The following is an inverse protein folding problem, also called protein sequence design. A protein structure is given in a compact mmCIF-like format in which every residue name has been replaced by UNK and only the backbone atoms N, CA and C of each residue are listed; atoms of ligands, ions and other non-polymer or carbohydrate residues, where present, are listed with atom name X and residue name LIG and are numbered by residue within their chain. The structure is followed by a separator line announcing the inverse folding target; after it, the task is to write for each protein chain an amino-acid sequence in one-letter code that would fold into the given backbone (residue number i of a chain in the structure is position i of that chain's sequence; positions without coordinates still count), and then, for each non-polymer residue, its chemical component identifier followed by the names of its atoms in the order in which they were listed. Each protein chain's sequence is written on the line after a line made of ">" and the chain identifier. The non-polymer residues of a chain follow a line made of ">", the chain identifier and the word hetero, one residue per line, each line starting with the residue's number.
data_IF_274485236920
#
_entry.id   IF_274485236920
#
_cell.length_a   1.000
_cell.length_b   1.000
_cell.length_c   1.000
_cell.angle_alpha   90.00
_cell.angle_beta   90.00
_cell.angle_gamma   90.00
#
_symmetry.space_group_name_H-M   'P 1'
#
loop_
_entity.id
_entity.type
_entity.pdbx_description
1 polymer ?
#
# COMPACT_ATOMS: atom_id res chain seq x y z
N UNK A 1 5.17 -11.79 3.36
CA UNK A 1 6.26 -11.02 3.38
C UNK A 1 6.55 -10.86 4.37
N UNK A 2 7.89 -11.32 4.97
CA UNK A 2 8.80 -11.33 6.32
C UNK A 2 9.56 -10.04 6.60
N UNK A 3 9.32 -9.00 6.25
CA UNK A 3 10.23 -7.90 6.74
C UNK A 3 9.49 -6.63 6.03
N UNK A 4 9.93 -5.37 6.62
CA UNK A 4 9.09 -4.28 6.14
C UNK A 4 10.17 -4.05 4.65
N UNK A 5 11.54 -4.26 4.93
CA UNK A 5 12.42 -4.09 3.90
C UNK A 5 11.67 -5.17 2.93
N UNK A 6 11.42 -6.25 2.62
CA UNK A 6 10.71 -6.95 1.87
C UNK A 6 9.68 -6.46 1.14
N UNK A 7 8.88 -6.20 1.73
CA UNK A 7 7.82 -5.03 1.65
C UNK A 7 8.02 -4.33 0.94
N UNK A 8 9.01 -3.41 0.80
CA UNK A 8 9.43 -2.26 0.26
C UNK A 8 9.77 -2.74 -0.93
N UNK A 9 10.99 -3.56 -1.09
CA UNK A 9 11.36 -4.64 -2.25
C UNK A 9 10.04 -4.93 -3.18
N UNK A 10 9.29 -5.53 -2.13
CA UNK A 10 7.99 -5.82 -3.64
C UNK A 10 7.61 -4.81 -3.92
N UNK A 11 7.18 -3.90 -3.49
CA UNK A 11 6.49 -2.91 -3.89
C UNK A 11 7.06 -2.12 -4.58
N UNK A 12 8.41 -2.06 -4.71
CA UNK A 12 9.04 -1.34 -5.79
C UNK A 12 9.07 -2.45 -6.74
N UNK A 13 9.37 -3.49 -6.90
CA UNK A 13 9.35 -4.53 -7.96
C UNK A 13 7.71 -4.26 -9.00
N UNK A 14 6.82 -4.48 -8.24
CA UNK A 14 5.01 -3.99 -8.51
C UNK A 14 5.07 -3.20 -9.49
N UNK A 15 5.27 -2.00 -8.94
CA UNK A 15 5.63 -0.62 -9.79
C UNK A 15 6.08 -0.73 -11.01
N UNK A 16 7.32 -1.10 -10.64
CA UNK A 16 8.41 -1.62 -12.10
C UNK A 16 7.80 -1.88 -13.32
N UNK A 17 6.74 -3.36 -12.38
CA UNK A 17 5.98 -4.50 -13.76
C UNK A 17 5.01 -3.52 -13.48
N UNK A 18 4.02 -2.90 -13.35
CA UNK A 18 2.90 -2.18 -13.52
C UNK A 18 3.44 -1.36 -14.36
N UNK A 19 4.53 -0.57 -14.67
CA UNK A 19 4.93 0.40 -15.76
C UNK A 19 5.63 -0.11 -17.07
N UNK A 20 6.03 -1.61 -16.63
CA UNK A 20 6.16 -1.95 -17.92
C UNK A 20 4.94 -2.72 -18.71
N UNK A 21 3.62 -3.55 -18.26
CA UNK A 21 2.87 -3.74 -19.01
C UNK A 21 1.95 -2.30 -19.22
N UNK A 22 1.93 -1.16 -18.95
CA UNK A 22 1.73 -0.09 -18.91
C UNK A 22 1.82 -0.17 -20.91
N UNK A 23 3.57 0.17 -20.72
CA UNK A 23 4.07 0.19 -22.11
C UNK A 23 3.71 -0.82 -22.76
N UNK A 24 3.38 -2.11 -22.55
CA UNK A 24 2.91 -2.85 -23.55
C UNK A 24 1.57 -3.51 -23.76
N UNK A 25 0.82 -1.77 -23.33
CA UNK A 25 -0.57 -1.67 -23.19
C UNK A 25 -1.78 -2.74 -22.63
N UNK A 26 -1.11 -3.48 -21.80
CA UNK A 26 -1.48 -4.09 -20.43
C UNK A 26 -2.27 -3.52 -19.46
N UNK A 27 -3.29 -2.63 -19.30
CA UNK A 27 -3.96 -1.70 -18.84
C UNK A 27 -4.21 -2.54 -17.48
N UNK A 28 -5.34 -2.73 -17.24
CA UNK A 28 -5.84 -3.31 -16.26
C UNK A 28 -4.71 -4.01 -15.56
N UNK A 29 -3.94 -4.69 -15.95
CA UNK A 29 -3.10 -5.43 -14.91
C UNK A 29 -1.71 -4.09 -14.40
N UNK A 30 -1.61 -3.27 -15.28
CA UNK A 30 -0.68 -2.05 -14.88
C UNK A 30 -1.62 -1.40 -13.39
N UNK A 31 -2.96 -1.00 -13.82
CA UNK A 31 -3.47 -0.13 -12.75
C UNK A 31 -3.57 -1.02 -11.56
N UNK A 32 -4.25 -2.09 -11.86
CA UNK A 32 -4.08 -3.42 -10.58
C UNK A 32 -2.38 -3.42 -9.94
N UNK A 33 -1.69 -3.62 -10.51
CA UNK A 33 -0.43 -3.64 -9.70
C UNK A 33 0.38 -2.37 -9.14
N UNK A 34 0.00 -1.05 -9.89
CA UNK A 34 0.18 0.05 -9.51
C UNK A 34 -0.36 -0.04 -8.12
N UNK A 35 -1.60 0.01 -8.06
CA UNK A 35 -2.24 0.34 -6.98
C UNK A 35 -1.80 -0.20 -5.75
N UNK A 36 -1.64 -1.88 -6.00
CA UNK A 36 -0.68 -2.89 -5.30
C UNK A 36 0.48 -2.46 -4.82
N UNK A 37 1.11 -1.31 -5.58
CA UNK A 37 2.41 -1.74 -4.97
C UNK A 37 2.03 -0.48 -3.89
N UNK A 38 1.16 0.66 -3.46
CA UNK A 38 0.68 1.69 -2.66
C UNK A 38 0.43 0.91 -1.61
N UNK A 39 -0.19 0.07 -1.76
CA UNK A 39 -0.96 -0.72 -0.35
C UNK A 39 0.59 -1.34 0.42
N UNK A 40 1.42 -1.86 -0.52
CA UNK A 40 2.90 -2.31 0.03
C UNK A 40 3.16 -1.32 1.07
N UNK A 41 3.66 -0.14 0.22
CA UNK A 41 4.53 0.81 0.84
C UNK A 41 3.64 1.05 2.60
N UNK A 42 2.26 0.97 2.20
CA UNK A 42 1.60 1.68 3.62
C UNK A 42 1.81 0.68 4.83
N UNK A 43 1.62 -0.85 4.11
CA UNK A 43 1.80 -1.97 5.10
C UNK A 43 3.43 -1.60 5.75
N UNK A 44 4.22 -1.97 4.73
CA UNK A 44 5.29 -1.13 5.11
C UNK A 44 6.01 -0.11 5.84
N UNK A 45 5.06 0.54 6.12
CA UNK A 45 5.20 1.56 7.23
C UNK A 45 4.10 1.61 8.38
N UNK A 46 3.07 0.43 8.37
CA UNK A 46 2.87 0.07 9.56
C UNK A 46 3.67 -0.93 10.19
N UNK A 47 4.35 -1.62 9.83
CA UNK A 47 5.71 -2.33 10.50
C UNK A 47 6.66 -1.40 10.91
N UNK A 48 6.58 -0.29 10.31
CA UNK A 48 7.89 0.23 11.02
C UNK A 48 7.17 1.30 12.00
N UNK A 49 5.93 1.21 12.49
CA UNK A 49 4.72 2.66 12.89
C UNK A 49 4.90 1.34 14.21
N UNK A 50 4.72 0.42 14.24
CA UNK A 50 4.39 -1.05 15.69
C UNK A 50 5.62 -0.89 15.89
N UNK A 51 6.71 -0.65 15.48
CA UNK A 51 8.12 -1.57 15.48
C UNK A 51 7.79 -2.85 15.67
N UNK A 52 7.46 -3.53 14.48
CA UNK A 52 7.25 -4.96 14.46
C UNK A 52 7.78 -5.37 12.82
N UNK A 53 8.97 -5.62 12.86
CA UNK A 53 9.32 -5.83 11.33
C UNK A 53 8.68 -6.25 10.18
N UNK A 54 8.37 -7.86 10.97
CA UNK A 54 7.54 -9.17 10.56
C UNK A 54 6.21 -9.40 10.35
N UNK A 55 5.55 -7.50 10.83
CA UNK A 55 3.78 -7.97 11.19
C UNK A 55 2.96 -8.18 10.05
N UNK A 56 3.31 -8.34 9.33
CA UNK A 56 2.50 -9.19 7.93
C UNK A 56 3.13 -10.81 7.33
N UNK A 57 3.73 -11.03 8.25
CA UNK A 57 4.33 -12.60 8.06
C UNK A 57 3.40 -12.81 8.75
N UNK A 58 2.50 -13.81 8.05
CA UNK A 58 0.91 -14.66 8.42
C UNK A 58 1.75 -16.11 8.79
N UNK A 59 2.57 -16.19 8.63
CA UNK A 59 2.87 -17.70 8.29
C UNK A 59 3.90 -17.78 9.01
N UNK A 60 4.27 -16.60 9.62
CA UNK A 60 5.24 -16.56 11.03
C UNK A 60 4.51 -16.04 11.72
N UNK A 61 4.14 -16.33 12.96
CA UNK A 61 3.27 -15.83 13.99
C UNK A 61 3.92 -14.86 15.56
N UNK A 62 5.25 -15.56 15.56
CA UNK A 62 5.92 -15.87 16.91
C UNK A 62 6.46 -14.41 17.07
N UNK A 63 6.61 -13.08 16.76
CA UNK A 63 7.15 -12.10 16.90
C UNK A 63 5.89 -11.20 17.00
N UNK A 64 4.59 -11.52 16.66
CA UNK A 64 3.35 -10.42 17.13
C UNK A 64 2.59 -11.01 18.66
N UNK A 65 3.44 -11.63 19.12
CA UNK A 65 2.96 -12.08 20.49
C UNK A 65 3.67 -11.72 21.64
N UNK A 66 3.13 -11.05 22.16
CA UNK A 66 3.59 -10.59 23.73
C UNK A 66 4.10 -12.16 24.17
N UNK A 67 5.54 -11.48 24.52
CA UNK A 67 6.14 -12.54 26.21
C UNK A 67 4.99 -12.56 26.80
N UNK A 68 5.05 -14.13 27.36
CA UNK A 68 4.06 -14.34 28.88
C UNK A 68 2.49 -14.26 28.30
N UNK A 69 2.03 -14.47 27.11
CA UNK A 69 0.25 -14.70 27.04
C UNK A 69 -0.18 -15.90 27.40
N UNK A 70 -0.82 -15.41 28.38
CA UNK A 70 -1.33 -17.31 28.51
C UNK A 70 -2.30 -17.35 27.63
N UNK A 71 -3.27 -16.96 26.98
CA UNK A 71 -4.29 -17.72 25.75
C UNK A 71 -3.18 -17.58 24.30
N UNK A 72 -2.58 -18.61 24.44
CA UNK A 72 -2.17 -18.96 22.71
C UNK A 72 -2.94 -19.38 21.91
N UNK A 73 -4.34 -19.27 22.13
CA UNK A 73 -5.05 -19.55 20.86
C UNK A 73 -5.76 -18.73 20.36
N UNK A 74 -5.68 -17.62 20.59
CA UNK A 74 -5.96 -16.27 20.15
C UNK A 74 -5.28 -15.53 19.26
N UNK A 75 -4.57 -15.78 18.23
CA UNK A 75 -4.07 -15.21 17.13
C UNK A 75 -4.89 -14.15 16.71
N UNK A 76 -5.57 -13.22 17.35
CA UNK A 76 -6.40 -12.38 16.11
C UNK A 76 -6.17 -11.22 16.04
N UNK A 77 -5.12 -10.64 16.55
CA UNK A 77 -4.40 -9.32 16.86
C UNK A 77 -3.80 -8.75 15.13
N UNK A 78 -3.80 -9.41 14.59
CA UNK A 78 -3.71 -9.23 12.99
C UNK A 78 -4.94 -8.62 11.87
N UNK A 79 -5.76 -9.65 12.73
CA UNK A 79 -7.11 -9.37 11.57
C UNK A 79 -7.28 -8.28 10.81
N UNK A 80 -7.39 -6.63 12.34
CA UNK A 80 -7.93 -5.55 12.21
C UNK A 80 -7.11 -5.02 11.11
N UNK A 81 -4.90 -5.43 10.94
CA UNK A 81 -4.77 -5.02 10.24
C UNK A 81 -5.20 -5.89 8.61
N UNK A 82 -5.60 -6.75 8.55
CA UNK A 82 -5.32 -7.76 7.18
C UNK A 82 -6.16 -7.00 6.15
N UNK A 83 -6.43 -5.92 5.76
CA UNK A 83 -7.07 -5.12 5.06
C UNK A 83 -6.99 -4.28 3.83
N UNK A 84 -7.39 -4.17 2.67
CA UNK A 84 -7.25 -3.57 1.17
C UNK A 84 -7.14 -2.03 1.32
N UNK A 85 -8.18 -1.26 2.19
CA UNK A 85 -8.34 -0.09 1.81
C UNK A 85 -7.34 0.98 2.24
N UNK A 86 -6.90 2.10 1.71
CA UNK A 86 -6.17 2.99 1.78
C UNK A 86 -6.74 3.74 2.73
N UNK A 87 -7.89 4.28 3.14
CA UNK A 87 -7.86 4.82 4.26
C UNK A 87 -7.61 4.31 5.73
N UNK A 88 -7.88 3.33 5.68
CA UNK A 88 -7.90 2.32 7.19
C UNK A 88 -6.16 2.15 7.14
N UNK A 89 -5.40 2.00 5.75
CA UNK A 89 -3.87 1.66 6.23
C UNK A 89 -3.37 3.23 6.30
N UNK A 90 -3.49 4.21 5.73
CA UNK A 90 -2.98 5.51 6.18
C UNK A 90 -3.39 5.75 7.72
N UNK A 91 -4.32 5.61 8.85
CA UNK A 91 -4.63 5.52 9.82
C UNK A 91 -3.99 4.87 10.19
N UNK A 92 -3.42 3.75 10.16
CA UNK A 92 -2.89 2.33 10.89
C UNK A 92 -1.61 2.64 10.72
N UNK A 93 -1.05 3.06 9.10
CA UNK A 93 0.49 3.63 9.48
C UNK A 93 0.67 4.94 10.17
N UNK A 94 -0.43 5.42 10.95
CA UNK A 94 0.37 6.92 11.20
C UNK A 94 0.28 7.84 10.61
N UNK A 95 -0.24 7.41 9.17
CA UNK A 95 0.24 9.33 8.40
C UNK A 95 -1.01 10.28 8.41
N UNK A 96 -2.01 9.28 8.67
CA UNK A 96 -3.05 10.27 8.33
C UNK A 96 -3.53 11.73 8.46
N UNK A 97 -2.76 12.06 9.67
CA UNK A 97 -2.71 13.39 9.94
C UNK A 97 -1.91 14.25 9.03
N UNK A 98 -0.33 14.21 9.10
CA UNK A 98 0.35 14.42 7.58
C UNK A 98 0.11 14.89 6.17
N UNK A 99 -0.76 13.40 6.18
CA UNK A 99 -1.77 13.26 4.72
C UNK A 99 -2.53 13.84 4.55
N UNK A 100 -3.28 14.12 5.40
CA UNK A 100 -4.67 15.07 5.54
C UNK A 100 -4.25 16.20 4.96
N UNK A 101 -3.25 16.97 6.20
CA UNK A 101 -2.73 18.10 6.06
C UNK A 101 -1.82 18.43 4.77
N UNK A 102 -1.19 17.69 3.95
CA UNK A 102 -0.53 17.71 2.77
C UNK A 102 -1.87 17.65 1.47
N UNK A 103 -2.83 16.89 1.80
CA UNK A 103 -3.73 17.27 0.81
C UNK A 103 -4.63 18.78 0.55
N UNK A 104 -5.06 19.40 2.11
CA UNK A 104 -5.46 20.46 1.85
C UNK A 104 -4.71 21.43 1.45
N UNK A 105 -2.91 21.36 1.76
CA UNK A 105 -1.89 22.27 1.17
C UNK A 105 -1.09 22.48 -0.07
N UNK A 106 -1.38 21.39 -0.64
CA UNK A 106 -0.99 21.38 -2.01
C UNK A 106 -2.08 20.68 -3.05
N UNK A 107 -2.01 21.15 -3.94
CA UNK A 107 -3.11 20.75 -4.83
C UNK A 107 -2.76 19.92 -6.25
N UNK A 108 -1.65 19.71 -6.42
CA UNK A 108 -0.85 18.76 -7.07
C UNK A 108 -1.30 17.47 -6.58
N UNK A 109 -1.41 17.52 -5.10
CA UNK A 109 -1.29 16.12 -4.44
C UNK A 109 -2.45 15.96 -4.11
N UNK A 110 -3.33 16.54 -4.15
CA UNK A 110 -4.75 16.05 -3.85
C UNK A 110 -5.39 16.06 -5.23
N UNK A 111 -4.96 16.54 -6.36
CA UNK A 111 -5.57 15.85 -7.90
C UNK A 111 -5.05 14.67 -8.26
N UNK A 112 -3.35 14.30 -7.43
CA UNK A 112 -3.16 12.74 -7.45
C UNK A 112 -3.76 11.85 -6.61
N UNK A 113 -4.18 12.32 -5.49
CA UNK A 113 -4.96 11.37 -4.23
C UNK A 113 -6.43 11.09 -5.04
N UNK A 114 -7.14 12.25 -5.95
CA UNK A 114 -8.39 12.17 -6.47
C UNK A 114 -8.45 11.07 -7.70
N UNK A 115 -7.05 10.75 -8.36
CA UNK A 115 -7.33 9.53 -8.68
C UNK A 115 -6.55 7.83 -8.43
N UNK A 116 -5.58 8.44 -6.97
CA UNK A 116 -5.36 6.66 -6.22
C UNK A 116 -6.16 6.94 -5.62
N UNK A 117 -7.32 7.30 -5.07
CA UNK A 117 -8.28 7.15 -4.33
C UNK A 117 -9.26 6.19 -4.63
N UNK A 118 -9.31 6.12 -6.22
CA UNK A 118 -10.49 5.43 -6.64
C UNK A 118 -10.30 3.74 -6.70
N UNK A 119 -9.04 3.34 -6.54
CA UNK A 119 -8.45 2.23 -6.90
C UNK A 119 -9.13 1.47 -5.25
N UNK A 120 -9.32 0.11 -5.71
CA UNK A 120 -9.45 -1.48 -5.05
C UNK A 120 -8.94 -2.38 -5.20
N UNK A 121 -9.06 -3.38 -4.37
CA UNK A 121 -8.19 -4.68 -4.97
C UNK A 121 -9.08 -5.89 -5.37
N UNK A 122 -10.90 -5.04 -6.13
CA UNK A 122 -11.57 -6.07 -6.30
C UNK A 122 -11.20 -5.22 -8.39
N UNK A 123 -10.22 -4.35 -8.51
CA UNK A 123 -10.22 -3.94 -9.54
C UNK A 123 -9.17 -5.31 -10.63
N UNK A 124 -8.37 -6.21 -9.32
CA UNK A 124 -7.64 -7.31 -9.89
C UNK A 124 -8.55 -8.09 -10.93
N UNK A 125 -10.29 -7.88 -11.29
CA UNK A 125 -10.80 -8.46 -12.02
C UNK A 125 -11.98 -7.71 -13.19
N UNK A 126 -11.10 -6.72 -12.72
CA UNK A 126 -11.49 -5.55 -13.87
C UNK A 126 -11.33 -5.90 -15.44
N UNK A 127 -12.32 -4.96 -16.03
CA UNK A 127 -11.61 -4.97 -17.73
C UNK A 127 -11.90 -3.86 -18.51
N UNK A 128 -10.92 -3.46 -19.26
CA UNK A 128 -11.13 -2.11 -20.63
C UNK A 128 -10.85 -0.83 -19.49
N UNK A 129 -9.98 -0.79 -18.61
CA UNK A 129 -9.83 0.29 -18.12
C UNK A 129 -8.78 0.92 -19.38
N UNK A 130 -9.19 3.00 -19.37
CA UNK A 130 -9.30 3.57 -20.61
C UNK A 130 -7.39 3.91 -20.04
N UNK A 131 -6.69 3.70 -21.45
CA UNK A 131 -5.02 4.14 -21.30
C UNK A 131 -4.95 5.11 -20.83
N UNK A 132 -5.60 6.53 -20.81
CA UNK A 132 -5.20 7.74 -20.63
C UNK A 132 -5.42 7.72 -18.63
N UNK A 133 -6.36 7.14 -18.57
CA UNK A 133 -6.85 6.78 -16.92
C UNK A 133 -5.76 5.79 -16.28
N UNK A 134 -5.12 5.11 -16.97
CA UNK A 134 -4.45 4.05 -16.21
C UNK A 134 -2.81 5.18 -16.04
N UNK A 135 -2.59 5.71 -17.34
CA UNK A 135 -1.54 6.62 -17.35
C UNK A 135 -1.39 7.77 -16.44
N UNK A 136 -2.35 8.31 -16.36
CA UNK A 136 -2.33 9.56 -15.05
C UNK A 136 -2.04 8.53 -14.04
N UNK A 137 -3.12 7.98 -13.41
CA UNK A 137 -2.91 7.15 -12.33
C UNK A 137 -1.64 6.78 -12.04
N UNK A 138 -0.74 5.94 -13.23
CA UNK A 138 0.65 5.22 -12.51
C UNK A 138 1.29 6.61 -12.21
N UNK A 139 1.17 8.22 -13.22
CA UNK A 139 1.67 9.09 -12.44
C UNK A 139 1.66 9.21 -11.07
N UNK A 140 0.20 9.45 -11.21
CA UNK A 140 0.13 10.41 -9.42
C UNK A 140 0.45 8.51 -8.59
N UNK A 141 0.18 7.32 -8.26
CA UNK A 141 0.42 6.79 -7.79
C UNK A 141 1.98 6.78 -7.06
N UNK A 142 3.20 7.33 -8.14
CA UNK A 142 4.64 7.68 -8.29
C UNK A 142 4.91 8.26 -7.45
N UNK A 143 4.03 9.54 -6.94
CA UNK A 143 4.53 10.91 -6.80
C UNK A 143 3.83 10.71 -5.42
N UNK A 144 2.57 9.84 -5.27
CA UNK A 144 2.69 10.20 -3.86
C UNK A 144 3.15 8.72 -2.96
N UNK A 145 3.54 7.60 -3.71
CA UNK A 145 4.77 6.55 -3.02
C UNK A 145 5.95 7.38 -3.10
N UNK A 146 6.61 8.43 -3.71
CA UNK A 146 8.13 8.82 -3.38
C UNK A 146 7.67 10.28 -2.08
N UNK A 147 6.68 10.49 -2.21
CA UNK A 147 6.15 11.53 -0.87
C UNK A 147 6.30 10.06 0.63
N UNK A 148 5.43 9.16 0.25
CA UNK A 148 5.40 7.73 1.36
C UNK A 148 6.64 7.52 1.54
N UNK A 149 7.86 7.67 0.57
CA UNK A 149 8.98 6.46 1.21
C UNK A 149 9.68 7.57 1.82
N UNK A 150 9.54 8.59 2.15
CA UNK A 150 10.26 9.98 2.92
C UNK A 150 9.60 9.53 4.88
N UNK A 151 8.80 8.71 4.49
CA UNK A 151 8.47 7.73 5.79
C UNK A 151 9.11 6.34 6.43
N UNK A 152 9.24 6.25 5.42
CA UNK A 152 10.22 4.31 5.51
C UNK A 152 11.63 4.80 5.74
#
# INVERSE_FOLDING_TARGET
>A
MKTETEIINLSDAKLRVAEFLLQNNFFDDAYYLGGYSFELCLKAKICKTLDIADFFDFDNTKNRRLPASRNKSKDNLYKSFKVHDYEQLLILSGLYTVFSEKISTDLEFEADWSVVSKWDESLRYSKGVNEMDVKSFMQSIKNIITWLKQYL
#
